data_IF_842129086076
#
_entry.id   IF_842129086076
#
_cell.length_a   1.000
_cell.length_b   1.000
_cell.length_c   1.000
_cell.angle_alpha   90.00
_cell.angle_beta   90.00
_cell.angle_gamma   90.00
#
_symmetry.space_group_name_H-M   'P 1'
#
loop_
_entity.id
_entity.type
_entity.pdbx_description
1 polymer ?
#
# COMPACT_ATOMS: atom_id res chain seq x y z
N UNK A 1 33.14 -10.64 -23.24
CA UNK A 1 31.90 -11.20 -23.53
C UNK A 1 30.71 -11.31 -22.62
N UNK A 2 31.12 -11.12 -20.91
CA UNK A 2 30.24 -10.69 -20.10
C UNK A 2 29.53 -9.75 -20.39
N UNK A 3 30.52 -8.54 -20.08
CA UNK A 3 30.59 -7.15 -20.01
C UNK A 3 29.56 -6.08 -20.60
N UNK A 4 28.94 -7.06 -22.11
CA UNK A 4 28.42 -6.79 -23.51
C UNK A 4 26.63 -7.04 -22.72
N UNK A 5 26.78 -8.16 -22.46
CA UNK A 5 25.47 -9.14 -21.43
C UNK A 5 24.89 -7.97 -20.13
N UNK A 6 25.86 -7.78 -19.32
CA UNK A 6 25.28 -6.81 -18.37
C UNK A 6 24.96 -5.61 -18.19
N UNK A 7 25.75 -5.01 -19.83
CA UNK A 7 25.25 -3.60 -20.44
C UNK A 7 23.78 -3.50 -21.04
N UNK A 8 23.70 -5.05 -21.60
CA UNK A 8 22.17 -4.70 -22.27
C UNK A 8 20.76 -4.89 -21.32
N UNK A 9 21.59 -5.72 -19.54
CA UNK A 9 19.97 -6.07 -18.91
C UNK A 9 20.08 -4.51 -18.30
N UNK A 10 21.06 -3.97 -18.00
CA UNK A 10 20.59 -2.41 -17.83
C UNK A 10 19.84 -1.52 -18.09
N UNK A 11 19.91 -2.03 -20.13
CA UNK A 11 18.74 -1.19 -21.03
C UNK A 11 17.19 -1.48 -21.18
N UNK A 12 17.21 -2.78 -20.36
CA UNK A 12 16.06 -3.42 -20.34
C UNK A 12 14.97 -3.44 -18.96
N UNK A 13 15.75 -2.77 -17.97
CA UNK A 13 14.98 -2.35 -17.12
C UNK A 13 13.87 -1.22 -17.33
N UNK A 14 12.62 -1.36 -16.97
CA UNK A 14 11.25 0.04 -17.62
C UNK A 14 11.65 0.60 -16.31
N UNK A 15 11.46 1.99 -16.61
CA UNK A 15 11.53 3.07 -15.83
C UNK A 15 10.82 3.09 -14.80
N UNK A 16 9.57 2.12 -15.02
CA UNK A 16 8.43 1.63 -14.11
C UNK A 16 8.59 0.99 -13.00
N UNK A 17 10.23 0.25 -13.08
CA UNK A 17 10.58 -0.65 -11.87
C UNK A 17 11.15 0.31 -10.76
N UNK A 18 11.60 1.43 -10.90
CA UNK A 18 12.26 2.34 -10.08
C UNK A 18 11.69 3.71 -9.33
N UNK A 19 10.23 3.74 -10.02
CA UNK A 19 8.71 4.87 -9.24
C UNK A 19 7.89 4.35 -8.08
N UNK A 20 7.31 4.73 -7.90
CA UNK A 20 6.51 4.87 -6.37
C UNK A 20 5.98 3.35 -6.02
N UNK A 21 5.41 3.04 -6.89
CA UNK A 21 4.73 1.58 -7.25
C UNK A 21 5.84 0.30 -7.10
N UNK A 22 7.11 0.73 -6.98
CA UNK A 22 8.16 -0.13 -6.72
C UNK A 22 8.12 -0.45 -5.20
N UNK A 23 7.55 0.00 -4.66
CA UNK A 23 7.59 0.03 -3.17
C UNK A 23 6.42 0.16 -2.27
N UNK A 24 5.69 -1.09 -2.37
CA UNK A 24 4.26 -0.92 -1.51
C UNK A 24 4.45 -0.71 -0.28
N UNK A 25 3.59 -0.42 0.58
CA UNK A 25 3.68 -0.78 1.81
C UNK A 25 2.47 -1.89 2.21
N UNK A 26 3.74 -2.64 2.45
CA UNK A 26 3.42 -4.15 3.50
C UNK A 26 3.15 -4.49 4.66
N UNK A 27 1.25 -4.32 4.53
CA UNK A 27 0.76 -4.64 5.69
C UNK A 27 0.68 -6.21 5.61
N UNK A 28 0.49 -6.87 7.06
CA UNK A 28 0.55 -8.20 7.81
C UNK A 28 -1.29 -8.21 8.41
N UNK A 29 -1.24 -9.36 8.53
CA UNK A 29 -2.65 -9.22 9.32
C UNK A 29 -1.98 -9.82 11.13
N UNK A 30 -2.91 -9.54 12.03
CA UNK A 30 -2.58 -10.05 13.51
C UNK A 30 -3.17 -11.92 13.38
N UNK A 31 -4.17 -12.14 13.20
CA UNK A 31 -5.15 -13.28 13.41
C UNK A 31 -5.07 -14.13 11.84
N UNK A 32 -4.38 -14.04 10.75
CA UNK A 32 -4.10 -15.19 9.26
C UNK A 32 -2.45 -14.44 8.89
N UNK A 33 -1.96 -15.14 7.89
CA UNK A 33 -0.48 -15.16 7.76
C UNK A 33 -0.67 -14.49 6.47
N UNK A 34 -2.21 -13.94 5.64
CA UNK A 34 -2.71 -12.87 5.16
C UNK A 34 -1.38 -11.77 4.62
N UNK A 35 -1.49 -11.02 3.81
CA UNK A 35 -0.65 -9.49 3.53
C UNK A 35 -1.54 -8.66 2.47
N UNK A 36 -1.46 -7.82 2.94
CA UNK A 36 -2.02 -6.64 2.07
C UNK A 36 -1.04 -5.84 1.61
N UNK A 37 -0.75 -5.15 0.33
CA UNK A 37 -0.37 -4.29 -0.34
C UNK A 37 -0.74 -3.06 -0.64
N UNK A 38 -0.11 -1.95 -0.07
CA UNK A 38 -1.11 -0.59 -0.55
C UNK A 38 0.05 0.20 -1.57
N UNK A 39 -0.19 1.06 -2.58
CA UNK A 39 0.20 1.58 -3.20
C UNK A 39 -0.56 3.15 -3.39
N UNK A 40 0.22 4.11 -4.03
CA UNK A 40 0.25 5.52 -3.54
C UNK A 40 -1.22 5.62 -4.19
N UNK A 41 -1.76 5.40 -5.27
CA UNK A 41 -2.94 5.31 -6.17
C UNK A 41 -3.97 5.09 -5.07
N UNK A 42 -4.00 4.08 -4.50
CA UNK A 42 -4.96 3.51 -3.61
C UNK A 42 -5.12 4.16 -2.37
N UNK A 43 -4.13 5.52 -1.94
CA UNK A 43 -3.73 6.45 -1.13
C UNK A 43 -5.28 7.67 -1.27
N UNK A 44 -6.55 7.95 -0.37
CA UNK A 44 -6.89 8.87 -0.76
C UNK A 44 -7.68 9.76 0.74
N UNK A 45 -6.84 9.52 1.84
CA UNK A 45 -6.09 10.39 2.91
C UNK A 45 -4.70 9.95 3.81
N UNK A 46 -4.00 11.43 3.63
CA UNK A 46 -2.75 11.05 4.64
C UNK A 46 -2.89 12.64 5.79
N UNK A 47 -2.86 11.98 6.96
CA UNK A 47 -2.74 12.78 7.52
C UNK A 47 -1.55 13.09 8.59
N UNK A 48 -0.86 13.51 10.00
CA UNK A 48 -0.18 13.09 10.44
C UNK A 48 -0.43 12.10 11.64
N UNK A 49 -1.16 11.35 12.03
CA UNK A 49 -2.08 10.59 12.68
C UNK A 49 -2.46 9.22 11.61
N UNK A 50 -3.01 9.30 10.82
CA UNK A 50 -3.40 8.36 9.92
C UNK A 50 -3.43 8.27 8.28
N UNK A 51 -3.38 7.11 7.98
CA UNK A 51 -3.62 7.22 6.35
C UNK A 51 -4.45 6.71 5.93
N UNK A 52 -5.23 6.64 4.86
CA UNK A 52 -6.58 5.95 4.50
C UNK A 52 -6.24 5.29 3.18
N UNK A 53 -6.55 3.96 2.83
CA UNK A 53 -6.61 3.78 1.48
C UNK A 53 -7.86 3.39 1.15
N UNK A 54 -8.28 3.12 -0.54
CA UNK A 54 -9.23 2.75 -0.76
C UNK A 54 -9.42 1.53 -1.80
N UNK A 55 -9.92 0.46 -1.47
CA UNK A 55 -10.32 -0.62 -2.75
C UNK A 55 -11.15 -0.78 -3.48
N UNK A 56 -11.66 -1.46 -4.65
CA UNK A 56 -12.84 -2.08 -4.52
C UNK A 56 -14.27 -1.08 -5.01
N UNK A 57 -13.48 0.11 -5.37
CA UNK A 57 -14.53 1.57 -5.50
C UNK A 57 -15.58 2.13 -4.47
N UNK A 58 -14.75 1.96 -3.17
CA UNK A 58 -14.91 2.27 -1.81
C UNK A 58 -15.59 1.39 -0.97
N UNK A 59 -16.15 -0.21 -1.81
CA UNK A 59 -16.45 -1.40 -0.64
C UNK A 59 -15.24 -1.25 0.60
N UNK A 60 -13.84 -1.32 0.58
CA UNK A 60 -12.99 -1.52 1.02
C UNK A 60 -12.49 -0.45 1.73
N UNK A 61 -11.94 0.16 2.70
CA UNK A 61 -11.43 1.17 3.50
C UNK A 61 -10.54 0.81 4.19
N UNK A 62 -9.37 0.80 4.09
CA UNK A 62 -8.24 0.35 5.04
C UNK A 62 -7.37 1.94 5.76
N UNK A 63 -7.26 1.87 7.01
CA UNK A 63 -7.12 2.57 7.96
C UNK A 63 -5.72 2.26 8.45
N UNK A 64 -4.63 3.15 8.63
CA UNK A 64 -3.35 3.03 8.65
C UNK A 64 -2.84 4.14 10.29
N UNK A 65 -2.47 3.82 11.24
CA UNK A 65 -1.92 4.67 12.18
C UNK A 65 -0.23 4.83 11.29
N UNK A 66 -0.24 5.98 11.28
CA UNK A 66 1.26 6.16 10.55
C UNK A 66 2.41 5.71 11.41
N UNK A 67 2.08 6.19 13.07
CA UNK A 67 2.96 6.32 14.03
C UNK A 67 3.49 4.64 14.50
N UNK A 68 2.21 3.78 14.93
CA UNK A 68 2.52 2.91 15.26
C UNK A 68 2.64 1.18 13.99
N UNK A 69 1.44 1.79 12.63
CA UNK A 69 1.57 1.08 11.31
C UNK A 69 0.38 -0.02 11.55
N UNK A 70 -0.36 0.28 13.09
CA UNK A 70 -1.30 -0.37 13.05
C UNK A 70 -2.94 -0.09 12.01
N UNK A 71 -3.01 -1.22 11.42
CA UNK A 71 -4.01 -1.10 10.73
C UNK A 71 -5.59 -1.81 10.75
N UNK A 72 -6.55 -1.36 10.66
CA UNK A 72 -7.94 -2.06 9.96
C UNK A 72 -8.26 -1.86 9.18
N UNK A 73 -8.99 -2.77 8.33
CA UNK A 73 -9.71 -2.77 7.19
C UNK A 73 -10.82 -3.29 7.57
N UNK A 74 -11.48 -2.56 6.87
CA UNK A 74 -12.98 -2.79 7.07
C UNK A 74 -13.70 -3.28 5.51
N UNK A 75 -14.07 -4.34 5.01
CA UNK A 75 -14.95 -4.24 4.00
C UNK A 75 -16.57 -4.89 4.41
N UNK A 76 -17.25 -3.37 3.53
CA UNK A 76 -17.95 -3.68 3.36
C UNK A 76 -18.85 -5.05 2.66
N UNK A 77 -19.60 -5.66 3.10
CA UNK A 77 -20.01 -6.98 2.94
C UNK A 77 -21.83 -7.16 2.57
N UNK A 78 -22.40 -5.60 2.74
CA UNK A 78 -23.72 -5.62 2.56
C UNK A 78 -24.34 -5.77 1.17
N UNK A 79 -25.60 -6.46 0.96
CA UNK A 79 -26.22 -6.78 0.10
C UNK A 79 -27.62 -6.23 0.14
N UNK A 80 -28.40 -5.56 -0.91
CA UNK A 80 -29.96 -5.35 -0.77
C UNK A 80 -30.60 -4.54 0.70
N UNK A 81 -29.43 -3.50 0.66
CA UNK A 81 -29.65 -2.55 1.72
C UNK A 81 -29.86 -3.06 3.39
N UNK A 82 -28.88 -4.46 3.53
CA UNK A 82 -28.72 -4.85 4.61
C UNK A 82 -27.17 -4.98 4.75
N UNK A 83 -26.63 -4.03 5.82
CA UNK A 83 -25.56 -3.57 5.86
C UNK A 83 -24.91 -4.84 7.28
N UNK A 84 -23.65 -5.12 6.49
CA UNK A 84 -22.61 -6.50 6.54
C UNK A 84 -21.44 -6.03 6.98
N UNK A 85 -20.36 -5.81 7.37
CA UNK A 85 -19.50 -5.72 7.72
C UNK A 85 -18.37 -6.75 8.31
N UNK A 86 -17.15 -7.05 7.31
CA UNK A 86 -16.20 -7.60 7.88
C UNK A 86 -14.62 -6.26 8.54
N UNK A 87 -14.60 -6.61 9.36
CA UNK A 87 -13.08 -6.04 9.81
C UNK A 87 -11.86 -7.04 10.37
N UNK A 88 -10.80 -6.53 9.64
CA UNK A 88 -9.20 -7.24 9.89
C UNK A 88 -8.51 -6.14 10.38
N UNK A 89 -7.34 -6.78 11.38
CA UNK A 89 -6.89 -6.19 12.31
C UNK A 89 -5.24 -6.63 11.80
N UNK A 90 -4.50 -5.44 11.46
CA UNK A 90 -2.95 -5.92 11.20
C UNK A 90 -1.69 -5.07 11.56
N UNK A 91 -0.78 -5.51 11.12
CA UNK A 91 0.52 -3.87 11.21
C UNK A 91 1.06 -4.15 10.27
N UNK A 92 1.52 -2.94 9.71
CA UNK A 92 2.29 -1.82 8.50
C UNK A 92 3.74 -2.27 8.83
N UNK A 93 4.58 -2.72 8.11
CA UNK A 93 6.06 -2.76 8.14
C UNK A 93 6.39 -1.01 7.57
N UNK A 94 7.62 -0.44 8.41
CA UNK A 94 8.10 0.95 7.69
C UNK A 94 6.97 1.89 7.58
N UNK A 95 5.77 1.69 7.93
CA UNK A 95 4.58 3.04 7.67
C UNK A 95 5.02 3.88 7.16
N UNK A 96 6.15 4.85 7.99
CA UNK A 96 6.56 6.24 7.83
C UNK A 96 7.49 6.43 6.56
N UNK A 97 8.47 5.48 6.51
CA UNK A 97 9.31 5.39 5.38
C UNK A 97 9.01 5.37 4.09
N UNK A 98 8.07 4.49 4.24
CA UNK A 98 7.31 3.99 2.82
C UNK A 98 6.26 5.14 2.47
N UNK A 99 5.54 5.63 3.35
CA UNK A 99 4.91 7.17 3.18
C UNK A 99 5.45 8.07 2.75
N UNK A 100 6.73 8.93 3.49
CA UNK A 100 7.61 9.48 3.04
C UNK A 100 8.32 9.70 1.48
N UNK A 101 8.89 7.90 1.56
CA UNK A 101 9.28 7.49 0.17
C UNK A 101 8.61 8.44 -1.01
N UNK A 102 7.09 7.85 -0.98
CA UNK A 102 5.80 8.25 -2.15
C UNK A 102 5.66 9.55 -2.02
N UNK A 103 6.14 10.74 -1.15
CA UNK A 103 6.14 12.36 -1.02
C UNK A 103 7.14 12.61 -1.90
N UNK A 104 8.40 12.25 -1.73
CA UNK A 104 9.72 12.71 -2.34
C UNK A 104 9.13 12.71 -4.00
N UNK A 105 8.57 11.50 -4.20
CA UNK A 105 8.43 10.97 -6.04
C UNK A 105 7.50 12.10 -6.44
N UNK A 106 6.71 13.12 -5.51
CA UNK A 106 5.49 14.00 -6.03
C UNK A 106 6.19 15.41 -6.18
N UNK A 107 7.53 15.14 -5.97
CA UNK A 107 8.03 16.87 -6.24
C UNK A 107 8.20 16.78 -7.25
N UNK A 108 8.22 18.37 -8.01
CA UNK A 108 8.26 18.34 -9.62
C UNK A 108 9.94 18.51 -10.30
#
# INVERSE_FOLDING_TARGET
>A
MNSIIFAVLLLTTPASATGPNSLPLKCELLETADTFLFYPEQMVYRSEQFVLFQNFKGRVITQVDVNTGDLIRTTYLGKTYEPSYQILKGRCKETVHILDFWQLEQAP
#
